data_IF_577093870549
#
_entry.id   IF_577093870549
#
_cell.length_a   1.000
_cell.length_b   1.000
_cell.length_c   1.000
_cell.angle_alpha   90.00
_cell.angle_beta   90.00
_cell.angle_gamma   90.00
#
_symmetry.space_group_name_H-M   'P 1'
#
loop_
_entity.id
_entity.type
_entity.pdbx_description
1 polymer ?
#
# COMPACT_ATOMS: atom_id res chain seq x y z
N UNK A 1 -28.69 32.54 -7.02
CA UNK A 1 -27.60 33.65 -6.23
C UNK A 1 -27.49 32.63 -4.98
N UNK A 2 -28.89 32.22 -3.96
CA UNK A 2 -28.63 31.65 -2.86
C UNK A 2 -27.64 30.27 -2.65
N UNK A 3 -27.83 29.14 -4.00
CA UNK A 3 -27.12 27.71 -4.03
C UNK A 3 -25.35 28.37 -4.13
N UNK A 4 -24.61 29.23 -4.71
CA UNK A 4 -23.44 29.73 -4.98
C UNK A 4 -22.86 30.18 -3.57
N UNK A 5 -23.92 30.64 -2.87
CA UNK A 5 -23.61 31.61 -1.42
C UNK A 5 -23.68 30.52 -0.27
N UNK A 6 -24.76 29.59 -0.68
CA UNK A 6 -24.72 28.22 0.30
C UNK A 6 -23.57 27.20 0.18
N UNK A 7 -22.91 27.14 -0.73
CA UNK A 7 -21.79 26.70 -1.43
C UNK A 7 -20.54 27.25 -0.97
N UNK A 8 -20.60 28.45 -0.90
CA UNK A 8 -19.48 29.37 -0.21
C UNK A 8 -19.11 29.10 0.63
N UNK A 9 -20.10 29.46 1.73
CA UNK A 9 -20.37 29.35 3.15
C UNK A 9 -20.10 27.71 3.88
N UNK A 10 -20.28 26.75 2.87
CA UNK A 10 -19.95 25.55 3.61
C UNK A 10 -18.76 25.50 2.92
N UNK A 11 -17.74 25.73 2.21
CA UNK A 11 -16.20 25.58 1.80
C UNK A 11 -15.79 26.85 2.81
N UNK A 12 -16.21 27.73 3.26
CA UNK A 12 -15.40 28.55 4.28
C UNK A 12 -15.28 27.69 5.41
N UNK A 13 -16.40 27.21 6.15
CA UNK A 13 -16.78 26.76 7.58
C UNK A 13 -15.51 25.18 7.29
N UNK A 14 -15.82 24.38 5.97
CA UNK A 14 -14.89 23.56 6.19
C UNK A 14 -13.24 23.69 6.28
N UNK A 15 -12.64 24.95 5.71
CA UNK A 15 -11.75 25.79 5.70
C UNK A 15 -11.35 26.17 6.77
N UNK A 16 -12.13 26.58 7.86
CA UNK A 16 -12.37 26.73 9.32
C UNK A 16 -11.91 25.75 10.31
N UNK A 17 -13.07 24.99 10.18
CA UNK A 17 -12.71 23.03 10.98
C UNK A 17 -11.42 22.78 10.41
N UNK A 18 -11.13 22.89 8.96
CA UNK A 18 -9.59 22.00 8.77
C UNK A 18 -8.62 22.88 9.85
N UNK A 19 -8.58 24.12 9.49
CA UNK A 19 -8.00 24.96 10.54
C UNK A 19 -7.30 24.68 11.83
N UNK A 20 -8.77 24.61 12.44
CA UNK A 20 -8.72 25.33 13.59
C UNK A 20 -8.45 23.21 14.63
N UNK A 21 -9.36 22.70 14.00
CA UNK A 21 -9.57 21.16 14.52
C UNK A 21 -8.50 20.54 13.90
N UNK A 22 -7.39 19.76 14.77
CA UNK A 22 -6.21 18.73 14.58
C UNK A 22 -7.38 17.69 14.35
N UNK A 23 -8.13 16.87 15.00
CA UNK A 23 -9.02 16.07 14.74
C UNK A 23 -9.35 16.02 13.42
N UNK A 24 -9.95 16.80 12.99
CA UNK A 24 -10.67 17.06 12.02
C UNK A 24 -9.65 16.92 10.75
N UNK A 25 -8.56 17.55 10.85
CA UNK A 25 -7.41 17.25 9.95
C UNK A 25 -7.02 16.50 9.95
N UNK A 26 -6.89 15.66 11.17
CA UNK A 26 -6.32 14.02 10.93
C UNK A 26 -7.64 12.98 10.49
N UNK A 27 -8.69 12.95 10.64
CA UNK A 27 -9.55 12.02 9.86
C UNK A 27 -9.58 12.37 8.19
N UNK A 28 -9.72 13.79 8.02
CA UNK A 28 -9.63 14.24 6.62
C UNK A 28 -8.50 14.09 6.15
N UNK A 29 -7.39 13.90 6.34
CA UNK A 29 -6.20 13.53 5.82
C UNK A 29 -5.89 11.80 5.81
N UNK A 30 -6.42 10.93 6.59
CA UNK A 30 -6.51 9.54 6.80
C UNK A 30 -7.35 9.11 5.66
N UNK A 31 -8.95 9.59 5.79
CA UNK A 31 -9.61 9.07 4.44
C UNK A 31 -8.78 9.69 3.15
N UNK A 32 -8.52 10.59 3.29
CA UNK A 32 -7.45 11.15 1.63
C UNK A 32 -6.09 9.97 1.15
N UNK A 33 -5.56 10.05 2.37
CA UNK A 33 -4.89 8.84 2.59
C UNK A 33 -5.19 6.99 2.16
N UNK A 34 -6.18 6.85 2.48
CA UNK A 34 -7.25 5.59 2.09
C UNK A 34 -7.31 5.44 0.89
N UNK A 35 -8.21 6.77 0.12
CA UNK A 35 -9.08 6.88 -0.89
C UNK A 35 -8.16 6.86 -1.92
N UNK A 36 -6.73 7.33 -1.56
CA UNK A 36 -5.44 7.68 -2.48
C UNK A 36 -4.74 6.13 -3.22
N UNK A 37 -4.82 5.61 -1.96
CA UNK A 37 -4.19 4.34 -1.84
C UNK A 37 -4.59 3.22 -2.81
N UNK A 38 -6.38 3.09 -2.55
CA UNK A 38 -6.80 2.46 -3.64
C UNK A 38 -6.49 2.90 -5.11
N UNK A 39 -6.87 4.26 -5.40
CA UNK A 39 -6.86 4.48 -6.61
C UNK A 39 -5.20 4.25 -7.05
N UNK A 40 -4.22 4.64 -6.76
CA UNK A 40 -2.75 4.39 -6.58
C UNK A 40 -2.70 2.66 -7.55
N UNK A 41 -3.21 1.80 -6.05
CA UNK A 41 -3.01 0.37 -6.28
C UNK A 41 -3.57 0.35 -7.33
N UNK A 42 -5.09 0.70 -8.04
CA UNK A 42 -6.09 -0.07 -8.97
C UNK A 42 -5.79 0.38 -10.55
N UNK A 43 -5.31 2.06 -10.48
CA UNK A 43 -5.27 2.46 -11.89
C UNK A 43 -4.21 2.06 -12.82
N UNK A 44 -2.95 1.74 -12.22
CA UNK A 44 -2.18 1.24 -13.34
C UNK A 44 -2.56 -0.50 -13.71
N UNK A 45 -3.35 -0.94 -13.44
CA UNK A 45 -3.90 -2.24 -13.71
C UNK A 45 -3.70 -2.88 -15.23
N UNK A 46 -4.13 -1.70 -16.27
CA UNK A 46 -3.64 -1.69 -17.46
C UNK A 46 -2.39 -2.29 -17.49
N UNK A 47 -1.39 -1.45 -17.18
CA UNK A 47 0.21 -1.26 -17.12
C UNK A 47 0.40 -2.83 -16.88
N UNK A 48 -0.18 -3.48 -15.96
CA UNK A 48 0.25 -4.62 -14.94
C UNK A 48 0.05 -6.11 -15.92
N UNK A 49 -1.09 -5.70 -16.76
CA UNK A 49 -1.56 -6.61 -17.74
C UNK A 49 -0.10 -7.04 -18.74
N UNK A 50 0.14 -6.08 -18.72
CA UNK A 50 1.78 -6.41 -19.66
C UNK A 50 2.76 -7.40 -19.03
N UNK A 51 3.10 -7.19 -17.65
CA UNK A 51 3.40 -8.39 -16.87
C UNK A 51 3.00 -8.92 -15.84
N UNK A 52 1.90 -9.99 -15.48
CA UNK A 52 1.22 -10.01 -14.54
C UNK A 52 1.94 -10.91 -13.98
N UNK A 53 1.61 -10.98 -12.71
CA UNK A 53 2.35 -11.32 -11.28
C UNK A 53 3.85 -10.82 -10.92
N UNK A 54 4.44 -9.97 -11.66
CA UNK A 54 5.66 -9.62 -11.43
C UNK A 54 5.65 -8.49 -9.88
N UNK A 55 6.24 -8.94 -9.25
CA UNK A 55 6.08 -7.58 -7.54
C UNK A 55 6.44 -6.64 -8.01
N UNK A 56 7.51 -6.16 -8.85
CA UNK A 56 7.82 -4.95 -9.52
C UNK A 56 6.64 -4.21 -9.71
N UNK A 57 5.99 -4.25 -10.02
CA UNK A 57 4.32 -3.56 -10.34
C UNK A 57 3.74 -3.26 -9.14
N UNK A 58 4.42 -3.28 -7.88
CA UNK A 58 3.93 -2.82 -6.67
C UNK A 58 5.14 -1.35 -6.87
N UNK A 59 5.70 -1.18 -7.52
CA UNK A 59 6.58 0.29 -7.41
C UNK A 59 6.03 1.09 -8.16
N UNK A 60 5.24 0.86 -8.78
CA UNK A 60 4.04 1.93 -9.37
C UNK A 60 3.50 2.88 -8.56
N UNK A 61 2.32 1.82 -8.21
CA UNK A 61 1.61 2.48 -6.88
C UNK A 61 2.34 2.51 -5.50
N UNK A 62 3.37 2.41 -5.61
CA UNK A 62 4.69 2.77 -4.01
C UNK A 62 4.86 3.80 -4.76
N UNK A 63 5.35 4.23 -5.38
CA UNK A 63 5.67 5.76 -6.35
C UNK A 63 4.88 6.92 -5.55
N UNK A 64 3.38 6.61 -6.32
CA UNK A 64 2.53 7.45 -6.03
C UNK A 64 2.15 7.89 -4.64
N UNK A 65 2.40 6.70 -3.68
CA UNK A 65 2.00 6.72 -2.49
C UNK A 65 2.97 7.43 -2.07
N UNK A 66 4.09 7.54 -2.11
CA UNK A 66 5.48 8.34 -1.62
C UNK A 66 5.54 9.36 -1.68
N UNK A 67 5.07 10.30 -2.89
CA UNK A 67 4.65 11.53 -3.51
C UNK A 67 3.31 12.25 -2.32
N UNK A 68 2.55 10.96 -2.24
CA UNK A 68 0.92 11.44 -1.88
C UNK A 68 1.25 11.74 -0.51
N UNK A 69 2.12 11.07 0.24
CA UNK A 69 1.98 10.59 1.46
C UNK A 69 3.16 12.18 1.98
N UNK A 70 3.98 12.70 1.22
CA UNK A 70 4.67 13.89 1.12
C UNK A 70 3.69 15.11 1.64
N UNK A 71 2.88 14.52 0.55
CA UNK A 71 1.54 15.92 0.53
C UNK A 71 0.90 16.34 1.92
N UNK A 72 0.64 14.94 1.98
CA UNK A 72 -0.47 14.96 3.15
C UNK A 72 0.36 15.35 4.47
N UNK A 73 1.83 15.41 4.29
CA UNK A 73 3.08 16.22 5.55
C UNK A 73 3.38 14.88 6.29
N UNK A 74 3.25 13.60 6.04
CA UNK A 74 3.30 12.50 6.45
C UNK A 74 5.37 12.71 6.35
N UNK A 75 5.83 12.72 7.83
CA UNK A 75 7.67 12.49 7.63
C UNK A 75 7.56 11.30 7.95
N UNK A 76 9.32 10.43 7.33
CA UNK A 76 9.57 9.02 7.65
C UNK A 76 10.75 9.02 7.97
N UNK A 77 11.37 8.06 8.68
CA UNK A 77 12.72 7.65 8.38
C UNK A 77 13.64 6.17 9.15
N UNK A 78 13.95 5.73 7.36
CA UNK A 78 14.77 4.48 7.72
C UNK A 78 15.86 4.56 8.61
N UNK A 79 16.16 3.26 9.18
CA UNK A 79 17.03 3.12 10.00
C UNK A 79 17.39 1.46 9.81
N UNK A 80 18.90 1.44 9.92
CA UNK A 80 19.10 -0.24 9.95
C UNK A 80 19.05 -0.11 8.23
N UNK A 81 18.96 0.41 7.10
CA UNK A 81 19.49 0.05 6.19
C UNK A 81 20.56 -1.25 5.88
N UNK A 82 22.04 -0.78 6.40
CA UNK A 82 22.91 -1.33 5.87
C UNK A 82 22.69 -3.02 6.37
N UNK A 83 21.57 -3.23 7.02
CA UNK A 83 20.71 -4.37 7.32
C UNK A 83 20.45 -5.38 6.29
N UNK A 84 20.13 -4.23 5.20
CA UNK A 84 18.83 -4.89 3.74
C UNK A 84 20.36 -5.56 3.01
N UNK A 85 20.32 -6.63 2.75
CA UNK A 85 20.77 -7.24 1.89
C UNK A 85 19.71 -8.20 0.58
N UNK A 86 20.65 -7.73 -0.59
CA UNK A 86 19.45 -7.69 -1.59
C UNK A 86 19.96 -8.94 -2.54
N UNK A 87 21.40 -9.46 -2.00
CA UNK A 87 21.99 -10.80 -2.71
C UNK A 87 21.56 -11.88 -2.21
N UNK A 88 20.58 -11.87 -1.49
CA UNK A 88 19.77 -13.22 -1.04
C UNK A 88 18.52 -12.59 -0.42
N UNK A 89 17.34 -13.97 -0.69
CA UNK A 89 16.30 -14.22 0.23
C UNK A 89 16.22 -13.92 1.47
N UNK A 90 14.97 -13.32 1.83
CA UNK A 90 15.23 -12.89 3.12
C UNK A 90 13.13 -12.48 3.27
N UNK A 91 13.08 -13.29 4.63
CA UNK A 91 11.41 -12.93 4.97
C UNK A 91 11.21 -10.89 5.80
N UNK A 92 10.75 -10.68 4.90
CA UNK A 92 10.16 -8.86 6.14
C UNK A 92 9.15 -9.39 6.83
N UNK A 93 9.55 -9.24 8.34
CA UNK A 93 8.83 -9.29 9.12
C UNK A 93 8.22 -7.81 9.33
N UNK A 94 7.09 -7.31 9.36
CA UNK A 94 6.16 -6.15 9.96
C UNK A 94 5.29 -6.31 10.45
N UNK A 95 5.14 -5.48 11.89
CA UNK A 95 3.79 -5.26 12.75
C UNK A 95 2.39 -4.92 11.61
N UNK A 96 1.56 -5.55 11.99
CA UNK A 96 0.62 -4.81 11.58
C UNK A 96 -0.44 -4.17 12.07
N UNK A 97 -0.25 -2.70 12.03
CA UNK A 97 -0.98 -1.79 13.36
C UNK A 97 -1.93 -1.53 12.84
N UNK A 98 -1.95 -0.86 11.17
CA UNK A 98 -3.64 0.20 10.78
C UNK A 98 -2.70 0.00 9.29
N UNK A 99 -3.68 0.40 8.24
CA UNK A 99 -3.59 1.16 6.88
C UNK A 99 -2.18 1.91 6.81
N UNK A 100 -2.03 2.73 7.07
CA UNK A 100 -0.25 3.32 7.21
C UNK A 100 0.54 2.64 7.12
N UNK A 101 0.46 1.03 7.35
CA UNK A 101 0.93 0.52 6.32
C UNK A 101 1.37 0.24 5.20
N UNK A 102 0.23 0.54 4.54
CA UNK A 102 0.68 0.81 3.02
C UNK A 102 2.04 1.55 3.06
N UNK A 103 1.84 2.33 3.47
CA UNK A 103 2.86 3.48 3.35
C UNK A 103 4.29 3.00 3.42
N UNK A 104 4.89 1.57 4.76
CA UNK A 104 5.96 1.74 5.17
C UNK A 104 6.16 0.36 3.84
N UNK A 105 5.38 -0.01 3.86
CA UNK A 105 5.27 -1.05 1.89
C UNK A 105 5.69 -0.34 0.63
N UNK A 106 4.99 0.95 0.90
CA UNK A 106 5.64 2.10 -0.32
C UNK A 106 7.20 2.31 0.02
N UNK A 107 7.49 2.43 1.18
CA UNK A 107 9.26 2.97 1.32
C UNK A 107 9.83 1.51 0.76
N UNK A 108 9.49 0.14 1.67
CA UNK A 108 10.53 -0.93 1.28
C UNK A 108 10.36 -1.85 -0.27
N UNK A 109 9.41 -1.24 -0.73
CA UNK A 109 9.44 -1.89 -2.06
C UNK A 109 10.10 -1.90 -3.23
N UNK A 110 10.76 0.06 -3.06
CA UNK A 110 12.32 0.20 -3.48
C UNK A 110 13.49 -0.11 -3.18
N UNK A 111 13.44 -0.87 -2.07
CA UNK A 111 14.77 -0.75 -1.55
C UNK A 111 14.94 -2.56 -1.62
N UNK A 112 13.74 -3.04 -1.98
CA UNK A 112 13.74 -4.76 -2.22
C UNK A 112 12.78 -5.10 -3.48
N UNK A 113 13.66 -4.81 -5.03
CA UNK A 113 12.54 -4.90 -6.02
C UNK A 113 12.35 -6.02 -6.47
N UNK A 114 12.57 -7.40 -5.67
CA UNK A 114 11.80 -8.58 -5.72
C UNK A 114 10.91 -8.55 -4.46
N UNK A 115 10.54 -7.77 -4.03
CA UNK A 115 9.80 -8.27 -2.59
C UNK A 115 8.20 -8.52 -2.92
N UNK A 116 7.44 -9.13 -2.31
CA UNK A 116 6.44 -9.59 -2.56
C UNK A 116 5.33 -9.86 -1.17
N UNK A 117 4.42 -9.23 -0.72
CA UNK A 117 3.89 -9.39 0.49
C UNK A 117 2.64 -10.81 0.59
N UNK A 118 2.17 -11.32 2.05
CA UNK A 118 1.48 -12.33 2.51
C UNK A 118 0.15 -11.34 2.73
N UNK A 119 -0.94 -11.70 2.03
CA UNK A 119 -2.29 -11.07 2.25
C UNK A 119 -3.42 -12.07 2.92
N UNK A 120 -4.45 -11.80 3.81
CA UNK A 120 -5.41 -12.35 3.68
C UNK A 120 -6.27 -12.99 2.36
N UNK A 121 -6.62 -13.94 2.33
CA UNK A 121 -7.05 -14.99 1.10
C UNK A 121 -8.80 -13.83 0.58
N UNK A 122 -9.08 -13.56 1.59
CA UNK A 122 -10.95 -12.72 1.24
C UNK A 122 -10.25 -11.26 0.55
N UNK A 123 -8.90 -11.04 0.88
CA UNK A 123 -9.09 -9.87 0.08
C UNK A 123 -8.42 -9.91 -1.64
N UNK A 124 -8.11 -10.89 -1.87
CA UNK A 124 -8.19 -11.19 -3.11
C UNK A 124 -9.44 -10.90 -4.08
N UNK A 125 -10.67 -10.88 -3.65
CA UNK A 125 -12.10 -11.03 -3.78
C UNK A 125 -12.75 -9.60 -3.56
N UNK A 126 -11.59 -8.24 -3.33
CA UNK A 126 -12.11 -7.24 -3.18
C UNK A 126 -12.16 -6.28 -4.39
N UNK A 127 -12.51 -6.53 -5.31
CA UNK A 127 -12.26 -5.87 -7.23
C UNK A 127 -12.60 -4.54 -6.41
N UNK A 128 -11.96 -3.40 -7.23
CA UNK A 128 -10.68 -3.76 -8.40
C UNK A 128 -9.25 -4.04 -7.80
N UNK A 129 -9.23 -3.92 -6.05
CA UNK A 129 -7.31 -3.98 -5.35
C UNK A 129 -7.46 -5.48 -5.31
N UNK A 130 -8.12 -6.48 -5.26
CA UNK A 130 -7.83 -7.82 -5.35
C UNK A 130 -6.84 -8.00 -6.66
N UNK A 131 -7.74 -7.38 -7.50
CA UNK A 131 -6.87 -7.68 -9.07
C UNK A 131 -5.60 -7.00 -9.29
N UNK A 132 -5.73 -5.84 -8.44
CA UNK A 132 -4.64 -4.81 -8.63
C UNK A 132 -3.08 -5.78 -7.54
N UNK A 133 -3.49 -6.12 -6.51
CA UNK A 133 -2.62 -6.47 -5.90
C UNK A 133 -2.32 -8.02 -6.35
N UNK A 134 -3.15 -8.71 -6.57
CA UNK A 134 -2.49 -10.12 -7.42
C UNK A 134 -1.73 -9.78 -8.55
N UNK A 135 -2.16 -9.18 -9.24
CA UNK A 135 -1.20 -8.39 -10.75
C UNK A 135 0.25 -8.31 -10.27
N UNK A 136 0.48 -7.93 -8.77
CA UNK A 136 1.93 -7.42 -8.12
C UNK A 136 2.20 -8.69 -7.05
N UNK A 137 1.67 -9.77 -8.13
CA UNK A 137 2.82 -11.28 -7.34
C UNK A 137 2.15 -11.34 -5.59
N UNK A 138 0.88 -10.84 -5.21
CA UNK A 138 0.95 -10.85 -3.69
C UNK A 138 -0.02 -12.38 -3.31
N UNK A 139 0.85 -12.82 -2.74
CA UNK A 139 0.87 -14.36 -2.08
C UNK A 139 -0.64 -14.18 -0.65
N UNK A 140 -2.18 -15.07 -1.42
CA UNK A 140 -2.64 -14.87 -0.44
C UNK A 140 -2.99 -16.78 -0.13
N UNK A 141 -3.34 -16.15 1.78
CA UNK A 141 -3.54 -17.44 2.58
C UNK A 141 -4.48 -17.46 2.86
N UNK A 142 -5.09 -18.51 3.44
CA UNK A 142 -6.61 -18.71 4.06
C UNK A 142 -5.54 -18.53 5.87
N UNK A 143 -6.26 -18.74 6.66
CA UNK A 143 -6.31 -18.99 8.48
C UNK A 143 -5.72 -20.03 8.96
N UNK A 144 -5.90 -21.34 7.72
CA UNK A 144 -5.30 -22.48 8.17
C UNK A 144 -4.11 -22.51 8.53
N UNK A 145 -3.81 -22.93 9.53
CA UNK A 145 -2.01 -22.92 10.02
C UNK A 145 -1.44 -24.01 8.73
N UNK A 146 -1.74 -24.84 8.54
CA UNK A 146 -1.57 -25.48 7.49
C UNK A 146 -1.65 -25.48 6.40
N UNK A 147 -2.61 -24.77 5.88
CA UNK A 147 -2.65 -24.57 4.42
C UNK A 147 -1.51 -22.84 4.00
N UNK A 148 -1.23 -22.07 4.96
CA UNK A 148 -0.69 -20.94 5.71
C UNK A 148 0.76 -21.27 5.39
N UNK A 149 1.40 -22.35 6.14
CA UNK A 149 2.65 -22.84 6.49
C UNK A 149 2.86 -23.37 4.66
N UNK A 150 2.25 -24.36 4.54
CA UNK A 150 2.30 -24.83 2.76
C UNK A 150 2.31 -23.47 1.64
N UNK A 151 2.17 -22.47 1.96
CA UNK A 151 2.12 -21.29 0.62
C UNK A 151 3.10 -20.85 1.20
N UNK A 152 3.63 -20.54 2.56
CA UNK A 152 4.64 -20.03 2.66
C UNK A 152 6.09 -20.71 2.55
N UNK A 153 6.02 -22.35 2.74
CA UNK A 153 6.90 -22.97 2.21
C UNK A 153 7.53 -23.04 0.36
N UNK A 154 6.24 -22.72 0.11
CA UNK A 154 6.49 -22.71 -1.52
C UNK A 154 6.72 -21.44 -1.92
N UNK A 155 6.78 -20.08 -1.61
CA UNK A 155 7.60 -19.06 -1.60
C UNK A 155 8.81 -19.29 -1.02
N UNK A 156 9.47 -19.89 0.04
CA UNK A 156 11.08 -20.38 0.72
C UNK A 156 11.65 -20.80 -0.47
N UNK A 157 10.78 -21.67 -1.47
CA UNK A 157 11.47 -22.90 -2.45
C UNK A 157 11.39 -22.00 -3.53
N UNK A 158 10.68 -20.83 -3.95
CA UNK A 158 11.01 -20.28 -4.97
C UNK A 158 12.24 -19.20 -4.55
N UNK A 159 12.64 -18.85 -3.46
CA UNK A 159 13.22 -17.87 -3.25
C UNK A 159 14.68 -18.35 -3.03
N UNK A 160 15.07 -19.98 -3.01
CA UNK A 160 16.51 -20.61 -2.82
C UNK A 160 16.51 -21.12 -4.19
N UNK A 161 15.55 -21.18 -5.13
CA UNK A 161 15.84 -21.62 -6.56
C UNK A 161 15.27 -20.66 -7.65
N UNK A 162 15.34 -19.36 -7.72
CA UNK A 162 15.42 -18.24 -8.27
C UNK A 162 16.93 -17.28 -7.69
N UNK A 163 18.01 -17.78 -8.07
CA UNK A 163 19.01 -16.42 -8.21
C UNK A 163 18.64 -15.32 -8.77
#
# INVERSE_FOLDING_TARGET
MSANVVFGCVMALLIILFTISSMARYYIKFTLFIVMSLIFATAPVPLMLIKPFDPRNALIPAFFLRCFAKILGLRWTVRGLENVDNSRGAVVLLNHQSALDLYALAIIWPLMSRCTVVAKRSLQYLVPFGTATWLWGTVFIDRGAQTARDALNKQVDAIKNQK
#
